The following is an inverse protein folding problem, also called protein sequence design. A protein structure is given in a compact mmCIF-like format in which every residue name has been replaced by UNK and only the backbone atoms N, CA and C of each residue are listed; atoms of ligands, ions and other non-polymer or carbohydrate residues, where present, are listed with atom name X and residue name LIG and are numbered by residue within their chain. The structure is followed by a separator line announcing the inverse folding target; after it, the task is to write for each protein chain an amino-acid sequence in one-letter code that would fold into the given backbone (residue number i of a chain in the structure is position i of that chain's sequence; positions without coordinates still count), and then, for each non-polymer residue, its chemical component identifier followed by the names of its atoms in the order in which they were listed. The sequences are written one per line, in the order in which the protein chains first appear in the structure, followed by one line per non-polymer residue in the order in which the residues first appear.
data_IF_090352272607
#
_entry.id   IF_090352272607
#
_cell.length_a   1.000
_cell.length_b   1.000
_cell.length_c   1.000
_cell.angle_alpha   90.00
_cell.angle_beta   90.00
_cell.angle_gamma   90.00
#
_symmetry.space_group_name_H-M   'P 1'
#
loop_
_entity.id
_entity.type
_entity.pdbx_description
1 polymer ?
#
# COMPACT_ATOMS: atom_id res chain seq x y z
N UNK A 1 1.07 14.52 -28.38
CA UNK A 1 1.80 15.28 -27.64
C UNK A 1 2.54 14.68 -26.72
N UNK A 2 3.65 14.15 -26.47
CA UNK A 2 4.36 13.30 -25.99
C UNK A 2 4.81 14.16 -24.56
N UNK A 3 4.16 14.14 -23.61
CA UNK A 3 4.65 14.53 -21.75
C UNK A 3 5.04 13.47 -21.61
N UNK A 4 6.65 13.59 -21.71
CA UNK A 4 7.68 12.73 -21.11
C UNK A 4 7.74 12.44 -19.73
N UNK A 5 7.98 11.15 -19.72
CA UNK A 5 8.06 10.16 -18.16
C UNK A 5 8.88 11.28 -16.93
N UNK A 6 9.98 11.39 -17.97
CA UNK A 6 10.62 12.73 -16.48
C UNK A 6 10.41 13.30 -16.19
N UNK A 7 9.42 14.39 -16.16
CA UNK A 7 8.54 15.49 -15.53
C UNK A 7 7.66 15.35 -14.39
N UNK A 8 7.15 14.04 -14.72
CA UNK A 8 5.90 13.74 -13.41
C UNK A 8 6.91 12.67 -12.52
N UNK A 9 8.33 12.28 -12.86
CA UNK A 9 9.04 11.36 -12.23
C UNK A 9 9.54 13.05 -11.14
N UNK A 10 10.07 13.92 -11.53
CA UNK A 10 10.61 15.07 -10.64
C UNK A 10 9.35 15.70 -9.71
N UNK A 11 8.61 15.92 -10.40
CA UNK A 11 7.62 16.64 -9.57
C UNK A 11 6.79 15.64 -8.18
N UNK A 12 6.95 14.20 -7.99
CA UNK A 12 6.53 13.42 -7.40
C UNK A 12 7.62 12.95 -6.66
N UNK A 13 9.01 12.96 -6.79
CA UNK A 13 9.76 12.71 -6.36
C UNK A 13 10.81 13.83 -5.16
N UNK A 14 9.77 14.92 -5.34
CA UNK A 14 10.37 16.33 -4.67
C UNK A 14 8.85 16.04 -3.54
N UNK A 15 7.71 16.09 -3.69
CA UNK A 15 7.30 15.66 -2.73
C UNK A 15 7.28 14.79 -1.50
N UNK A 16 8.38 13.66 -1.91
CA UNK A 16 8.74 12.51 -1.48
C UNK A 16 10.01 12.72 -0.89
N UNK A 17 10.76 13.40 -1.47
CA UNK A 17 12.07 13.64 -0.47
C UNK A 17 11.97 15.32 0.52
N UNK A 18 10.78 16.12 0.06
CA UNK A 18 10.82 17.11 0.89
C UNK A 18 10.06 16.55 2.58
N UNK A 19 9.17 15.77 2.28
CA UNK A 19 8.30 14.80 4.10
C UNK A 19 9.69 14.03 4.27
N UNK A 20 10.27 13.30 3.75
CA UNK A 20 11.76 12.78 4.60
C UNK A 20 12.44 13.49 5.40
N UNK A 21 12.62 15.02 4.67
CA UNK A 21 13.34 15.99 5.22
C UNK A 21 12.57 16.56 6.80
N UNK A 22 12.01 16.47 6.87
CA UNK A 22 10.86 16.99 8.18
C UNK A 22 11.08 16.23 9.08
N UNK A 23 11.16 14.59 8.80
CA UNK A 23 10.92 13.87 9.91
C UNK A 23 9.84 13.26 9.98
N UNK A 24 8.82 13.71 9.29
CA UNK A 24 7.12 13.31 9.29
C UNK A 24 7.11 11.88 8.84
N UNK A 25 6.78 11.15 9.55
CA UNK A 25 5.94 9.58 8.86
C UNK A 25 4.83 9.44 8.41
N UNK A 26 4.78 9.95 6.70
CA UNK A 26 3.84 9.77 6.50
C UNK A 26 3.03 8.34 5.30
N UNK A 27 1.63 8.03 5.89
CA UNK A 27 1.14 7.35 5.44
C UNK A 27 0.80 7.49 4.19
N UNK A 28 1.05 6.71 2.57
CA UNK A 28 0.24 6.86 1.19
C UNK A 28 -0.90 6.74 1.30
N UNK A 29 -1.55 7.92 0.13
CA UNK A 29 -3.23 7.57 -0.07
C UNK A 29 -2.93 7.29 -1.86
N UNK A 30 -3.66 6.62 -1.59
CA UNK A 30 -3.51 5.93 -3.42
C UNK A 30 -5.20 6.11 -4.12
N UNK A 31 -5.96 6.17 -4.94
CA UNK A 31 -7.32 6.17 -5.08
C UNK A 31 -7.38 5.01 -6.30
N UNK A 32 -8.41 4.73 -6.15
CA UNK A 32 -9.23 4.01 -7.55
C UNK A 32 -10.82 3.48 -7.41
N UNK A 33 -11.28 3.16 -8.33
CA UNK A 33 -12.33 3.11 -8.68
C UNK A 33 -13.39 1.76 -8.44
N UNK A 34 -14.06 1.43 -8.02
CA UNK A 34 -14.73 0.09 -7.76
C UNK A 34 -15.40 0.25 -9.20
N UNK A 35 -14.83 -1.09 -9.63
CA UNK A 35 -15.72 -1.18 -11.77
C UNK A 35 -16.06 -2.93 -11.35
N UNK A 36 -17.12 -2.53 -12.39
CA UNK A 36 -18.08 -3.61 -13.24
C UNK A 36 -17.77 -4.94 -12.37
N UNK A 37 -16.55 -5.51 -12.95
CA UNK A 37 -16.26 -6.87 -12.30
C UNK A 37 -16.19 -7.40 -10.78
N UNK A 38 -16.04 -6.20 -10.07
CA UNK A 38 -15.39 -6.65 -8.95
C UNK A 38 -16.87 -6.23 -7.92
N UNK A 39 -18.15 -6.06 -8.69
CA UNK A 39 -19.42 -5.98 -7.99
C UNK A 39 -20.49 -7.51 -8.37
N UNK A 40 -21.36 -7.75 -7.68
CA UNK A 40 -22.00 -8.85 -7.73
C UNK A 40 -23.49 -8.46 -8.21
N UNK A 41 -24.73 -9.78 -7.98
CA UNK A 41 -25.95 -8.80 -8.50
C UNK A 41 -26.54 -8.15 -7.45
N UNK A 42 -26.13 -8.15 -6.23
CA UNK A 42 -26.47 -7.09 -5.22
C UNK A 42 -25.62 -5.49 -5.09
N UNK A 43 -25.08 -5.14 -6.44
CA UNK A 43 -24.32 -4.13 -6.60
C UNK A 43 -23.21 -3.86 -5.55
N UNK A 44 -22.75 -4.65 -4.94
CA UNK A 44 -21.59 -4.64 -3.75
C UNK A 44 -20.65 -5.88 -4.37
N UNK A 45 -19.32 -5.00 -3.46
CA UNK A 45 -18.08 -5.80 -4.20
C UNK A 45 -18.19 -7.05 -3.06
N UNK A 46 -18.07 -8.34 -3.55
CA UNK A 46 -17.68 -9.80 -2.87
C UNK A 46 -16.35 -9.33 -2.73
N UNK A 47 -15.91 -10.19 -1.84
CA UNK A 47 -15.13 -9.90 -0.57
C UNK A 47 -13.99 -10.30 -0.82
N UNK A 48 -13.43 -11.21 -2.25
CA UNK A 48 -12.87 -11.70 -3.11
C UNK A 48 -11.80 -10.68 -3.77
N UNK A 49 -13.28 -9.96 -4.32
CA UNK A 49 -12.08 -8.42 -5.01
C UNK A 49 -11.89 -7.60 -4.27
N UNK A 50 -12.44 -7.78 -3.02
CA UNK A 50 -11.80 -5.87 -2.28
C UNK A 50 -10.29 -6.77 -1.51
N UNK A 51 -9.89 -7.72 -1.77
CA UNK A 51 -8.84 -8.02 -1.52
C UNK A 51 -7.63 -8.32 -2.64
N UNK A 52 -8.48 -8.24 -3.84
CA UNK A 52 -7.83 -7.87 -4.85
C UNK A 52 -7.49 -6.48 -5.14
N UNK A 53 -8.22 -5.40 -4.83
CA UNK A 53 -8.13 -3.83 -4.50
C UNK A 53 -7.33 -3.84 -3.98
N UNK A 54 -7.22 -4.30 -2.61
CA UNK A 54 -5.96 -4.47 -1.79
C UNK A 54 -4.32 -4.27 -2.46
N UNK A 55 -4.57 -5.67 -2.63
CA UNK A 55 -3.14 -6.20 -3.25
C UNK A 55 -3.02 -5.45 -4.68
N UNK A 56 -3.83 -4.55 -5.43
CA UNK A 56 -3.25 -3.46 -6.48
C UNK A 56 -2.89 -2.17 -5.28
N UNK A 57 -3.30 -2.09 -4.27
CA UNK A 57 -2.77 -1.05 -3.37
C UNK A 57 -2.13 -0.73 -3.49
N UNK A 58 -1.12 -2.41 -2.75
CA UNK A 58 -0.36 -2.86 -2.09
C UNK A 58 0.90 -2.52 -3.55
N UNK A 59 0.59 -2.94 -4.23
CA UNK A 59 1.80 -3.15 -5.20
C UNK A 59 1.80 -1.61 -5.94
N UNK A 60 0.98 -0.48 -6.11
CA UNK A 60 1.37 0.89 -6.28
C UNK A 60 1.83 1.40 -5.11
N UNK A 61 1.74 1.10 -4.32
CA UNK A 61 2.11 1.78 -2.98
C UNK A 61 3.99 1.61 -3.08
N UNK A 62 4.78 0.45 -3.22
CA UNK A 62 5.79 0.33 -3.26
C UNK A 62 6.64 1.53 -4.19
N UNK A 63 6.64 1.89 -5.33
CA UNK A 63 6.88 3.04 -6.33
C UNK A 63 6.73 4.46 -4.60
N UNK A 64 5.60 5.20 -4.04
CA UNK A 64 5.70 5.72 -3.39
C UNK A 64 6.13 5.77 -2.13
N UNK A 65 5.97 4.51 -1.12
CA UNK A 65 6.94 3.99 0.11
C UNK A 65 8.55 4.37 -0.55
N UNK A 66 8.87 3.52 -1.01
CA UNK A 66 10.41 3.22 -1.76
C UNK A 66 11.38 3.33 -2.77
N UNK A 67 10.20 4.14 -3.47
CA UNK A 67 10.84 4.67 -5.10
C UNK A 67 11.21 3.50 -6.24
N UNK A 68 10.80 2.59 -5.80
CA UNK A 68 10.95 1.14 -6.50
C UNK A 68 9.44 0.51 -7.29
N UNK A 69 8.91 0.34 -8.05
CA UNK A 69 7.55 -0.69 -8.59
C UNK A 69 7.94 -1.59 -7.99
N UNK A 70 6.96 -2.60 -7.68
CA UNK A 70 7.02 -3.80 -7.15
C UNK A 70 7.15 -5.01 -8.61
N UNK A 71 7.35 -4.57 -9.59
CA UNK A 71 7.91 -5.57 -10.57
C UNK A 71 9.38 -5.67 -10.23
N UNK A 72 9.87 -4.34 -10.13
CA UNK A 72 11.54 -3.93 -9.95
C UNK A 72 11.80 -4.69 -8.49
N UNK A 73 11.28 -5.09 -7.60
CA UNK A 73 11.54 -6.14 -6.43
C UNK A 73 11.73 -7.27 -6.83
N UNK A 74 10.62 -7.92 -7.50
CA UNK A 74 10.28 -9.40 -7.83
C UNK A 74 11.39 -9.65 -9.27
N UNK A 75 11.50 -9.11 -10.02
CA UNK A 75 11.95 -9.21 -11.49
C UNK A 75 13.49 -9.13 -11.08
N UNK A 76 14.31 -7.87 -10.90
CA UNK A 76 15.75 -7.69 -10.50
C UNK A 76 15.99 -7.84 -9.14
N UNK A 77 15.59 -7.46 -7.93
CA UNK A 77 15.85 -7.49 -6.99
C UNK A 77 15.71 -9.04 -6.66
N UNK A 78 15.03 -10.03 -7.14
CA UNK A 78 14.50 -10.91 -6.75
C UNK A 78 13.96 -11.51 -5.48
N UNK A 79 13.32 -10.61 -4.70
CA UNK A 79 12.72 -10.10 -3.43
C UNK A 79 11.16 -10.35 -3.39
N UNK A 80 10.25 -11.39 -3.35
CA UNK A 80 8.82 -11.12 -2.89
C UNK A 80 8.67 -11.01 -1.32
N UNK A 81 7.21 -10.24 -1.20
CA UNK A 81 6.99 -10.05 -0.17
C UNK A 81 5.06 -10.82 0.07
N UNK A 82 5.45 -12.14 -0.25
CA UNK A 82 3.86 -12.97 0.43
C UNK A 82 3.36 -12.42 1.28
N UNK A 83 2.13 -12.51 1.83
CA UNK A 83 1.08 -12.07 2.80
C UNK A 83 1.15 -13.67 3.10
N UNK A 84 1.21 -13.47 4.96
CA UNK A 84 1.44 -15.17 5.70
C UNK A 84 0.04 -14.40 6.48
N UNK A 85 -0.24 -13.47 7.00
CA UNK A 85 -1.55 -13.42 7.62
C UNK A 85 -2.54 -11.68 7.46
N UNK A 86 -3.58 -12.14 7.35
CA UNK A 86 -4.36 -10.91 7.35
C UNK A 86 -5.66 -10.92 8.69
N UNK A 87 -5.72 -9.96 8.79
CA UNK A 87 -7.29 -9.44 9.86
C UNK A 87 -7.45 -8.75 9.07
N UNK A 88 -9.22 -8.79 8.97
CA UNK A 88 -9.62 -7.80 8.49
C UNK A 88 -10.91 -7.11 8.49
N UNK A 89 -11.74 -5.94 8.72
CA UNK A 89 -13.24 -5.90 9.28
C UNK A 89 -13.49 -5.28 8.31
N UNK A 90 -15.08 -5.49 7.62
CA UNK A 90 -16.12 -4.95 6.97
C UNK A 90 -17.05 -3.69 7.62
N UNK A 91 -16.69 -2.80 7.36
CA UNK A 91 -17.58 -1.74 8.18
C UNK A 91 -19.02 -1.26 6.99
N UNK A 92 -19.09 -1.17 5.89
CA UNK A 92 -19.89 -0.57 4.74
C UNK A 92 -19.33 -1.35 3.34
N UNK A 93 -20.54 -1.54 2.80
CA UNK A 93 -20.49 -1.84 1.08
C UNK A 93 -19.89 -1.20 0.46
N UNK A 94 -18.75 -1.93 -0.39
CA UNK A 94 -17.90 -1.12 -2.05
C UNK A 94 -18.72 -0.79 -2.74
N UNK A 95 -19.53 0.08 -3.28
CA UNK A 95 -20.81 -0.77 -4.52
C UNK A 95 -19.90 -0.08 -5.53
N UNK A 96 -20.78 -0.27 -6.79
CA UNK A 96 -20.38 -0.03 -8.38
C UNK A 96 -19.84 1.67 -8.23
N UNK A 97 -19.04 1.86 -8.85
CA UNK A 97 -18.54 3.06 -9.21
C UNK A 97 -17.95 4.19 -8.07
N UNK A 98 -18.23 4.03 -6.81
CA UNK A 98 -17.25 4.60 -5.64
C UNK A 98 -16.09 4.48 -6.10
N UNK A 99 -15.58 5.94 -5.62
CA UNK A 99 -13.81 6.57 -5.70
C UNK A 99 -13.44 5.91 -4.45
N UNK A 100 -12.75 4.87 -4.26
CA UNK A 100 -12.21 4.29 -2.96
C UNK A 100 -10.54 4.97 -2.76
N UNK A 101 -10.82 5.82 -1.59
CA UNK A 101 -8.91 6.62 -1.21
C UNK A 101 -8.46 5.23 -0.43
N UNK A 102 -7.70 4.57 -0.41
CA UNK A 102 -6.80 3.63 0.63
C UNK A 102 -5.77 4.56 1.18
N UNK A 103 -5.73 4.62 2.67
CA UNK A 103 -4.91 5.54 3.17
C UNK A 103 -3.77 3.68 4.02
N UNK A 104 -2.51 4.27 3.40
CA UNK A 104 -1.92 2.84 3.80
C UNK A 104 -0.53 3.05 4.46
N UNK A 105 -0.18 2.22 6.17
CA UNK A 105 1.03 2.77 6.42
C UNK A 105 1.60 1.63 6.88
N UNK A 106 3.10 1.59 7.52
CA UNK A 106 3.74 0.69 8.52
C UNK A 106 3.33 0.77 9.33
N UNK A 107 2.86 -0.29 10.20
CA UNK A 107 2.79 -0.38 11.71
C UNK A 107 4.00 -1.53 12.43
N UNK A 108 4.52 -2.14 11.90
CA UNK A 108 5.83 -2.41 12.21
C UNK A 108 6.69 -3.33 11.04
N UNK A 109 7.99 -2.64 11.07
CA UNK A 109 9.37 -3.75 10.11
C UNK A 109 10.03 -4.35 10.92
N UNK A 110 10.05 -5.78 10.85
CA UNK A 110 10.87 -7.05 11.69
C UNK A 110 11.79 -7.48 10.44
N UNK A 111 12.95 -7.92 11.09
CA UNK A 111 13.94 -8.43 10.39
C UNK A 111 13.87 -8.66 9.05
N UNK A 112 12.64 -9.80 8.37
CA UNK A 112 12.22 -9.87 6.99
C UNK A 112 10.84 -10.01 7.27
N UNK A 113 9.69 -9.45 8.18
CA UNK A 113 8.65 -9.44 7.46
C UNK A 113 8.46 -7.84 8.22
N UNK A 114 7.33 -7.56 7.37
CA UNK A 114 6.60 -6.35 7.59
C UNK A 114 4.75 -6.12 7.58
N UNK A 115 4.31 -5.52 8.61
CA UNK A 115 3.41 -5.19 9.03
C UNK A 115 2.18 -4.14 8.90
N UNK A 116 1.72 -4.28 7.48
CA UNK A 116 0.86 -2.81 6.70
C UNK A 116 -0.93 -2.88 7.32
N UNK A 117 -1.25 -2.09 7.13
CA UNK A 117 -2.54 -1.63 7.51
C UNK A 117 -2.88 -0.65 6.71
N UNK A 118 -4.65 -0.61 6.32
CA UNK A 118 -4.88 -0.19 5.62
C UNK A 118 -6.14 0.70 5.96
N UNK A 119 -6.46 1.53 5.21
CA UNK A 119 -8.20 2.08 5.59
C UNK A 119 -8.62 2.37 4.06
N UNK A 120 -9.85 1.96 3.71
CA UNK A 120 -10.63 1.94 2.71
C UNK A 120 -12.10 2.92 3.20
N UNK A 121 -11.55 4.32 2.11
CA UNK A 121 -13.02 4.82 2.35
C UNK A 121 -13.59 6.06 1.01
N UNK A 122 -14.71 5.79 1.17
CA UNK A 122 -15.55 5.93 -0.42
C UNK A 122 -15.59 7.92 -0.64
N UNK A 123 -15.64 8.03 -1.34
CA UNK A 123 -15.73 9.58 -1.52
C UNK A 123 -16.88 10.54 -1.08
N UNK A 124 -17.24 9.95 0.19
CA UNK A 124 -18.08 10.77 0.99
C UNK A 124 -17.22 10.45 2.67
N UNK A 125 -15.63 10.05 2.67
CA UNK A 125 -15.59 10.13 3.61
C UNK A 125 -15.74 8.76 4.29
N UNK A 126 -16.65 8.09 4.29
CA UNK A 126 -17.31 6.90 4.87
C UNK A 126 -16.21 5.60 4.66
N UNK A 127 -16.34 5.03 6.07
CA UNK A 127 -14.76 4.54 6.28
C UNK A 127 -15.55 2.62 5.57
N UNK A 128 -15.25 2.09 4.43
CA UNK A 128 -15.48 1.05 4.54
C UNK A 128 -15.19 -0.01 4.88
N UNK A 129 -13.68 -0.32 4.94
CA UNK A 129 -12.84 -1.94 4.91
C UNK A 129 -11.65 -1.17 5.88
N UNK A 130 -11.28 -2.14 7.02
CA UNK A 130 -10.01 -2.05 7.18
C UNK A 130 -9.13 -3.45 7.59
N UNK A 131 -8.00 -3.41 7.35
CA UNK A 131 -7.04 -4.33 7.08
C UNK A 131 -5.42 -4.47 7.98
N UNK A 132 -5.39 -5.54 8.45
CA UNK A 132 -3.74 -5.27 9.01
C UNK A 132 -3.16 -6.76 7.74
N UNK A 133 -2.46 -6.57 7.25
CA UNK A 133 -1.10 -7.55 6.81
C UNK A 133 0.24 -8.12 6.99
N UNK A 134 0.56 -9.15 6.85
CA UNK A 134 1.32 -9.18 7.35
C UNK A 134 2.08 -9.74 6.09
N UNK A 135 3.41 -9.66 5.43
CA UNK A 135 4.24 -9.84 4.52
C UNK A 135 5.51 -10.77 4.97
N UNK A 136 6.24 -11.64 4.29
CA UNK A 136 7.46 -11.48 5.04
C UNK A 136 8.05 -11.43 3.39
N UNK A 137 9.78 -11.13 3.85
CA UNK A 137 10.26 -11.11 2.60
C UNK A 137 11.10 -12.81 2.22
N UNK A 138 10.90 -12.93 0.97
CA UNK A 138 11.36 -13.66 1.05
C UNK A 138 12.15 -13.87 -0.77
N UNK A 139 13.19 -14.65 -0.78
CA UNK A 139 14.22 -15.11 -1.99
C UNK A 139 13.37 -15.63 -3.19
N UNK A 140 12.94 -15.02 -4.71
CA UNK A 140 11.95 -15.75 -5.75
C UNK A 140 12.67 -16.72 -6.04
N UNK A 141 14.00 -17.10 -6.01
CA UNK A 141 14.70 -18.29 -6.47
C UNK A 141 14.43 -19.60 -5.51
N UNK A 142 14.67 -19.20 -4.35
CA UNK A 142 14.18 -20.24 -3.44
C UNK A 142 13.36 -20.20 -2.73
N UNK A 143 12.31 -19.10 -2.54
CA UNK A 143 11.41 -19.17 -1.65
C UNK A 143 11.72 -19.42 -0.01
N UNK A 144 12.93 -19.35 0.24
CA UNK A 144 13.88 -18.20 1.41
C UNK A 144 13.40 -17.61 2.23
N UNK A 145 12.72 -17.64 3.36
CA UNK A 145 13.01 -16.18 4.36
C UNK A 145 14.10 -15.75 4.16
N UNK A 146 14.14 -13.88 4.13
CA UNK A 146 15.81 -13.25 3.72
C UNK A 146 15.45 -12.42 4.91
N UNK A 147 16.32 -11.61 5.21
CA UNK A 147 15.98 -10.24 5.62
C UNK A 147 15.58 -9.28 4.46
N UNK A 148 14.87 -8.15 5.24
CA UNK A 148 14.68 -6.82 4.02
C UNK A 148 15.55 -6.40 3.83
N UNK A 149 16.41 -5.97 2.82
CA UNK A 149 16.95 -4.96 1.59
C UNK A 149 17.27 -3.54 2.63
N UNK A 150 18.20 -3.33 2.78
CA UNK A 150 18.71 -2.24 3.45
C UNK A 150 17.92 -0.58 3.33
N UNK A 151 17.88 -0.48 1.69
CA UNK A 151 16.85 0.70 0.89
C UNK A 151 15.73 0.18 1.23
N UNK A 152 15.15 -0.95 0.54
CA UNK A 152 13.72 -0.95 1.31
C UNK A 152 13.30 -1.09 2.87
N UNK A 153 14.09 -1.70 3.50
CA UNK A 153 13.74 -1.10 5.13
C UNK A 153 13.40 0.35 5.07
N UNK A 154 14.57 1.10 4.95
CA UNK A 154 14.39 2.88 4.94
C UNK A 154 13.32 3.21 4.40
N UNK A 155 12.77 3.05 3.12
CA UNK A 155 10.98 3.32 2.62
C UNK A 155 10.19 3.18 3.62
N UNK A 156 10.42 1.53 4.02
CA UNK A 156 8.94 1.14 4.86
C UNK A 156 8.97 1.98 6.52
N UNK A 157 10.01 1.84 6.67
CA UNK A 157 9.95 2.51 8.40
C UNK A 157 9.90 4.20 8.30
N UNK A 158 9.99 4.74 6.91
CA UNK A 158 9.64 6.10 7.02
C UNK A 158 7.68 6.15 6.74
N UNK A 159 6.99 4.86 6.15
CA UNK A 159 5.90 5.25 5.84
C UNK A 159 5.06 4.69 7.12
N UNK A 160 5.04 5.47 8.41
CA UNK A 160 4.21 5.19 9.49
C UNK A 160 2.94 6.39 9.42
N UNK A 161 1.93 6.08 10.66
CA UNK A 161 0.70 6.60 10.52
C UNK A 161 1.23 7.86 11.63
N UNK A 162 1.04 8.96 11.63
CA UNK A 162 1.24 10.31 12.80
C UNK A 162 0.27 9.49 13.63
N UNK A 163 0.59 9.34 15.26
CA UNK A 163 -0.02 9.30 15.96
C UNK A 163 -0.75 10.79 16.71
N UNK A 164 -2.14 10.61 15.69
CA UNK A 164 -3.10 11.72 16.80
C UNK A 164 -3.37 12.40 18.06
N UNK A 165 -2.72 11.66 18.60
CA UNK A 165 -2.18 11.53 20.44
C UNK A 165 -1.13 12.65 20.79
N UNK A 166 -1.15 13.81 20.27
CA UNK A 166 -0.37 14.68 20.86
C UNK A 166 -0.73 14.38 22.34
N UNK A 167 -0.82 14.01 23.03
CA UNK A 167 -0.63 14.08 24.53
C UNK A 167 0.89 14.56 25.10
N UNK A 168 0.58 16.21 25.58
CA UNK A 168 1.11 17.01 26.92
C UNK A 168 1.86 15.95 27.82
#
# INVERSE_FOLDING_TARGET
LDISTTEWNRQFCTRVHDACRFGQSMAVQLQRKVDFPMVDLANIAYYPRIFDLAHRFFEDSWEAICGLRYPVLLLEMKKGFPVVHVESNFHAPLRYGDTITATIWIDKVGESSCTWCYEFHNQKDELLWTSTQVTVCVDMDTMSRVPIPNGVRAGLESCGREDVNGNL
#
